data_IF_214322797165
#
_entry.id   IF_214322797165
#
_cell.length_a   1.000
_cell.length_b   1.000
_cell.length_c   1.000
_cell.angle_alpha   90.00
_cell.angle_beta   90.00
_cell.angle_gamma   90.00
#
_symmetry.space_group_name_H-M   'P 1'
#
loop_
_entity.id
_entity.type
_entity.pdbx_description
1 polymer ?
#
# COMPACT_ATOMS: atom_id res chain seq x y z
N UNK A 1 11.29 11.50 -2.74
CA UNK A 1 12.12 10.66 -3.13
C UNK A 1 11.58 10.48 -4.70
N UNK A 2 12.16 11.27 -5.81
CA UNK A 2 11.92 11.15 -7.11
C UNK A 2 11.88 10.17 -7.79
N UNK A 3 11.26 9.81 -9.33
CA UNK A 3 11.36 8.10 -9.30
C UNK A 3 12.57 7.91 -10.49
N UNK A 4 13.25 6.38 -10.15
CA UNK A 4 14.01 6.25 -11.15
C UNK A 4 14.30 6.70 -12.66
N UNK A 5 13.27 6.81 -13.29
CA UNK A 5 13.17 7.75 -14.96
C UNK A 5 14.17 8.61 -14.71
N UNK A 6 14.13 9.89 -13.62
CA UNK A 6 14.73 10.97 -13.26
C UNK A 6 16.38 10.61 -12.58
N UNK A 7 16.17 9.58 -11.78
CA UNK A 7 17.11 9.42 -10.96
C UNK A 7 17.73 8.16 -11.00
N UNK A 8 18.66 7.11 -12.21
CA UNK A 8 18.55 5.66 -12.09
C UNK A 8 19.03 5.34 -11.25
N UNK A 9 19.75 5.53 -10.11
CA UNK A 9 19.88 4.96 -8.78
C UNK A 9 18.73 4.94 -7.74
N UNK A 10 18.02 4.85 -8.07
CA UNK A 10 16.70 4.93 -7.77
C UNK A 10 15.70 3.50 -8.32
N UNK A 11 16.87 2.94 -9.33
CA UNK A 11 16.67 2.01 -9.90
C UNK A 11 16.90 1.28 -9.16
N UNK A 12 15.95 -0.37 -8.31
CA UNK A 12 16.71 -0.96 -7.47
C UNK A 12 17.61 -2.00 -8.08
N UNK A 13 18.18 -2.48 -9.72
CA UNK A 13 19.06 -3.37 -9.84
C UNK A 13 19.95 -2.56 -10.22
N UNK A 14 20.00 -1.12 -10.72
CA UNK A 14 20.59 -0.01 -11.31
C UNK A 14 21.75 0.04 -9.57
N UNK A 15 20.96 -0.37 -8.04
CA UNK A 15 21.57 0.02 -6.97
C UNK A 15 22.62 -1.06 -6.90
N UNK A 16 21.62 -1.89 -6.70
CA UNK A 16 22.62 -3.61 -7.00
C UNK A 16 23.65 -3.54 -7.31
N UNK A 17 23.90 -2.87 -8.85
CA UNK A 17 25.30 -3.27 -9.66
C UNK A 17 26.39 -2.33 -9.13
N UNK A 18 25.45 -0.90 -8.39
CA UNK A 18 26.17 0.02 -7.73
C UNK A 18 27.01 -0.53 -6.34
N UNK A 19 26.22 -1.65 -6.09
CA UNK A 19 27.22 -2.12 -4.63
C UNK A 19 26.46 -2.36 -3.76
N UNK A 20 25.17 -1.35 -3.69
CA UNK A 20 24.22 -1.30 -2.13
C UNK A 20 23.44 -2.44 -2.14
N UNK A 21 23.75 -2.74 -0.69
CA UNK A 21 23.33 -4.36 0.03
C UNK A 21 22.11 -4.21 0.24
N UNK A 22 21.40 -2.84 0.97
CA UNK A 22 20.26 -2.29 1.34
C UNK A 22 19.81 -1.54 0.42
N UNK A 23 18.36 -1.19 -0.35
CA UNK A 23 17.98 -0.45 -1.22
C UNK A 23 16.52 -0.11 -0.51
N UNK A 24 16.42 1.41 -0.29
CA UNK A 24 15.20 1.57 -0.02
C UNK A 24 14.80 2.76 -0.75
N UNK A 25 13.33 2.66 -1.70
CA UNK A 25 12.66 3.22 -2.38
C UNK A 25 11.49 3.66 -2.65
N UNK A 26 10.48 4.08 -3.30
CA UNK A 26 9.15 4.42 -3.36
C UNK A 26 8.82 3.26 -3.94
N UNK A 27 9.29 2.36 -4.13
CA UNK A 27 8.88 0.72 -4.81
C UNK A 27 8.74 0.08 -3.85
N UNK A 28 7.57 -0.91 -3.87
CA UNK A 28 7.43 -1.78 -3.04
C UNK A 28 8.36 -3.06 -2.79
N UNK A 29 8.81 -3.46 -3.75
CA UNK A 29 9.60 -4.31 -4.48
C UNK A 29 11.30 -4.04 -3.78
N UNK A 30 11.79 -2.76 -3.01
CA UNK A 30 12.57 -2.40 -1.91
C UNK A 30 12.77 -3.56 -1.10
N UNK A 31 14.00 -3.23 -0.33
CA UNK A 31 14.25 -4.22 0.94
C UNK A 31 13.51 -3.26 1.69
N UNK A 32 13.12 -2.03 2.11
CA UNK A 32 12.44 -1.44 2.57
C UNK A 32 12.02 -0.21 2.11
N UNK A 33 10.24 -0.33 1.73
CA UNK A 33 10.03 0.80 0.81
C UNK A 33 10.25 1.88 1.93
N UNK A 34 10.24 3.21 0.89
CA UNK A 34 9.96 4.39 1.68
C UNK A 34 8.35 5.37 0.78
N UNK A 35 7.56 4.83 1.08
CA UNK A 35 6.32 5.93 0.29
C UNK A 35 5.98 6.64 1.04
N UNK A 36 5.27 8.01 -0.10
CA UNK A 36 4.48 9.03 0.08
C UNK A 36 3.13 9.21 1.20
N UNK A 37 2.96 7.92 2.02
CA UNK A 37 1.44 7.56 2.89
C UNK A 37 2.16 7.48 4.17
N UNK A 38 0.90 8.00 4.92
CA UNK A 38 1.07 7.28 6.16
C UNK A 38 -0.16 8.04 6.92
N UNK A 39 -0.85 7.45 8.18
CA UNK A 39 -1.81 7.97 9.01
C UNK A 39 -1.73 8.76 9.68
N UNK A 40 -0.50 9.24 10.20
CA UNK A 40 0.04 9.96 10.48
C UNK A 40 0.54 11.75 9.86
N UNK A 41 0.85 11.41 8.83
CA UNK A 41 1.17 12.51 8.03
C UNK A 41 -0.25 12.80 7.44
N UNK A 42 -0.83 12.11 6.59
CA UNK A 42 -2.33 12.44 6.08
C UNK A 42 -3.37 12.03 6.79
N UNK A 43 -4.02 13.02 6.76
CA UNK A 43 -5.63 12.85 7.08
C UNK A 43 -6.52 12.21 6.36
N UNK A 44 -6.42 10.85 5.90
CA UNK A 44 -6.80 10.65 4.84
C UNK A 44 -8.56 10.12 5.13
N UNK A 45 -9.04 10.06 6.44
CA UNK A 45 -10.38 10.15 6.78
C UNK A 45 -10.89 11.41 7.63
N UNK A 46 -10.06 12.46 6.66
CA UNK A 46 -11.11 13.73 7.17
C UNK A 46 -12.00 13.74 6.51
N UNK A 47 -13.39 14.60 6.71
CA UNK A 47 -14.32 14.60 6.21
C UNK A 47 -14.67 15.30 5.18
N UNK A 48 -15.54 15.21 4.41
CA UNK A 48 -15.47 15.69 2.50
C UNK A 48 -16.91 16.61 3.15
N UNK A 49 -16.01 18.13 2.41
CA UNK A 49 -16.29 19.41 2.82
C UNK A 49 -17.04 19.01 1.47
N UNK A 50 -17.92 20.49 0.95
CA UNK A 50 -19.04 20.77 0.18
C UNK A 50 -17.72 20.90 -0.91
N UNK A 51 -18.40 20.82 -1.97
CA UNK A 51 -17.31 21.03 -3.77
C UNK A 51 -17.92 22.25 -3.85
N UNK A 52 -17.75 23.39 -3.89
CA UNK A 52 -18.18 24.64 -4.27
C UNK A 52 -17.55 25.53 -5.88
N UNK A 53 -16.46 24.93 -6.23
CA UNK A 53 -16.02 25.25 -7.51
C UNK A 53 -16.39 24.97 -8.05
N UNK A 54 -16.99 25.55 -9.27
CA UNK A 54 -17.54 25.80 -10.82
C UNK A 54 -16.60 24.70 -11.98
N UNK A 55 -15.24 24.48 -11.80
CA UNK A 55 -14.55 23.87 -12.50
C UNK A 55 -14.72 22.37 -11.52
N UNK A 56 -14.67 21.68 -12.28
CA UNK A 56 -14.73 19.99 -12.30
C UNK A 56 -13.72 19.43 -11.51
N UNK A 57 -12.06 19.62 -11.80
CA UNK A 57 -11.12 19.84 -11.45
C UNK A 57 -9.55 20.94 -10.76
N UNK A 58 -8.62 20.58 -10.52
CA UNK A 58 -7.79 21.19 -9.98
C UNK A 58 -6.61 20.83 -10.39
N UNK A 59 -5.62 21.59 -10.97
CA UNK A 59 -4.31 21.21 -11.23
C UNK A 59 -3.05 21.62 -10.44
N UNK A 60 -2.26 20.91 -9.86
CA UNK A 60 -1.20 21.83 -9.26
C UNK A 60 0.18 20.98 -9.53
N UNK A 61 0.45 21.02 -11.37
CA UNK A 61 1.48 21.44 -11.94
C UNK A 61 2.80 22.22 -12.40
N UNK A 62 3.34 21.91 -11.55
CA UNK A 62 4.98 22.85 -12.19
C UNK A 62 5.66 22.55 -12.78
N UNK A 63 6.02 21.41 -12.89
CA UNK A 63 7.16 20.69 -13.53
C UNK A 63 6.84 20.44 -15.54
N UNK A 64 6.77 21.22 -16.36
CA UNK A 64 6.11 21.36 -17.63
C UNK A 64 7.48 20.20 -18.13
N UNK A 65 8.44 19.52 -18.03
CA UNK A 65 9.19 19.00 -18.63
C UNK A 65 9.29 17.39 -17.80
N UNK A 66 7.77 16.87 -17.74
CA UNK A 66 7.37 15.71 -16.93
C UNK A 66 7.84 14.45 -18.05
N UNK A 67 8.39 13.07 -17.93
CA UNK A 67 8.69 12.30 -18.45
C UNK A 67 7.42 11.23 -18.71
N UNK A 68 6.63 11.46 -19.34
CA UNK A 68 5.69 11.11 -19.19
C UNK A 68 4.35 12.01 -20.32
N UNK A 69 3.04 11.30 -20.52
CA UNK A 69 2.16 12.26 -21.25
C UNK A 69 0.97 13.05 -20.51
N UNK A 70 1.71 13.40 -19.26
CA UNK A 70 0.41 14.17 -18.70
C UNK A 70 0.37 15.33 -18.73
N UNK A 71 1.04 16.16 -19.59
CA UNK A 71 0.23 17.84 -19.92
C UNK A 71 -0.55 17.47 -21.40
N UNK A 72 0.13 16.56 -22.49
CA UNK A 72 -1.30 16.11 -23.81
C UNK A 72 -2.23 15.61 -22.43
N UNK A 73 -2.62 14.60 -21.36
CA UNK A 73 -3.72 14.19 -21.19
C UNK A 73 -4.49 15.61 -20.39
N UNK A 74 -3.76 16.66 -20.13
CA UNK A 74 -4.41 17.69 -19.47
C UNK A 74 -4.87 18.55 -20.62
N UNK A 75 -4.19 18.86 -21.62
CA UNK A 75 -4.50 19.44 -22.56
C UNK A 75 -5.93 18.49 -23.35
N UNK A 76 -5.93 17.22 -23.25
CA UNK A 76 -7.07 16.81 -24.13
C UNK A 76 -8.20 17.09 -23.41
N UNK A 77 -7.91 16.56 -21.77
CA UNK A 77 -9.14 17.02 -20.94
C UNK A 77 -9.94 18.43 -21.20
N UNK A 78 -8.79 19.51 -21.30
CA UNK A 78 -9.42 20.43 -21.45
C UNK A 78 -9.91 20.94 -22.97
N UNK A 79 -9.88 20.23 -23.75
CA UNK A 79 -10.06 20.31 -25.10
C UNK A 79 -11.63 19.32 -25.40
N UNK A 80 -11.76 18.40 -24.32
CA UNK A 80 -12.66 17.58 -24.23
C UNK A 80 -13.78 18.07 -23.39
N UNK A 81 -14.06 19.66 -23.19
CA UNK A 81 -14.82 20.50 -22.55
C UNK A 81 -14.64 20.02 -20.70
N UNK A 82 -13.33 19.42 -19.78
CA UNK A 82 -13.67 19.35 -18.89
C UNK A 82 -13.04 20.74 -17.72
N UNK A 83 -13.47 21.53 -17.60
CA UNK A 83 -13.16 22.26 -16.69
C UNK A 83 -12.40 22.46 -15.69
N UNK A 84 -10.61 22.77 -15.88
CA UNK A 84 -9.96 22.55 -14.67
C UNK A 84 -9.14 23.77 -14.54
N UNK A 85 -9.12 23.90 -13.64
CA UNK A 85 -8.40 25.27 -12.78
C UNK A 85 -7.26 24.69 -12.28
N UNK A 86 -6.01 25.41 -13.17
CA UNK A 86 -4.64 25.30 -12.70
C UNK A 86 -3.70 26.49 -12.19
N UNK A 87 -3.31 25.95 -11.07
CA UNK A 87 -2.79 26.73 -10.37
C UNK A 87 -1.20 26.43 -10.05
N UNK A 88 -0.44 25.40 -10.85
CA UNK A 88 1.13 25.55 -11.05
C UNK A 88 1.57 25.63 -12.19
N UNK A 89 2.78 26.24 -12.11
CA UNK A 89 3.35 27.27 -13.37
C UNK A 89 2.59 26.52 -14.88
N UNK A 90 2.40 24.98 -15.05
CA UNK A 90 2.16 25.02 -15.94
C UNK A 90 0.41 25.06 -16.53
N UNK A 91 0.28 25.45 -17.62
CA UNK A 91 -1.59 25.92 -17.84
C UNK A 91 -1.94 26.74 -16.81
N UNK A 92 -1.40 27.74 -16.13
CA UNK A 92 -1.66 28.32 -15.13
C UNK A 92 -2.68 29.42 -15.64
N UNK A 93 -3.90 29.24 -15.44
CA UNK A 93 -4.95 29.95 -15.18
C UNK A 93 -6.02 30.25 -14.42
N UNK A 94 -5.22 29.73 -13.34
CA UNK A 94 -5.47 30.25 -12.18
C UNK A 94 -4.63 30.91 -11.44
N UNK A 95 -4.58 32.41 -10.65
CA UNK A 95 -3.82 32.86 -10.00
C UNK A 95 -4.15 32.80 -8.80
N UNK A 96 -3.16 32.47 -7.54
CA UNK A 96 -3.07 32.66 -6.14
C UNK A 96 -1.82 31.86 -5.53
N UNK A 97 -1.24 32.45 -4.30
CA UNK A 97 -0.02 31.98 -3.07
C UNK A 97 -1.17 30.95 -2.55
N UNK A 98 -1.86 29.75 -2.96
CA UNK A 98 -3.06 29.58 -2.40
C UNK A 98 -2.59 27.69 -1.15
N UNK A 99 -3.33 27.66 -0.39
CA UNK A 99 -2.57 26.18 0.30
C UNK A 99 -2.95 25.04 -0.35
N UNK A 100 -2.60 23.94 -1.15
CA UNK A 100 -3.04 22.85 -2.05
C UNK A 100 -4.17 22.28 -1.55
N UNK A 101 -3.85 21.80 -0.23
CA UNK A 101 -4.81 20.64 0.39
C UNK A 101 -6.31 21.62 0.52
N UNK A 102 -6.35 22.59 0.98
CA UNK A 102 -7.03 23.26 1.47
C UNK A 102 -7.83 23.92 0.24
N UNK A 103 -7.26 24.06 -1.07
CA UNK A 103 -7.94 24.38 -2.38
C UNK A 103 -8.71 23.28 -2.97
N UNK A 104 -8.15 22.10 -3.09
CA UNK A 104 -8.60 21.22 -3.61
C UNK A 104 -9.92 20.35 -2.51
N UNK A 105 -9.91 20.40 -1.35
CA UNK A 105 -10.95 20.19 -0.43
C UNK A 105 -12.59 20.91 -1.68
N UNK A 106 -12.50 22.13 -2.31
CA UNK A 106 -13.41 22.68 -2.61
C UNK A 106 -13.90 21.81 -4.51
N UNK A 107 -13.14 21.15 -4.61
CA UNK A 107 -13.04 20.24 -5.95
C UNK A 107 -13.28 19.17 -6.28
N UNK A 108 -14.68 18.40 -6.98
CA UNK A 108 -14.60 17.42 -7.16
C UNK A 108 -13.50 16.52 -7.38
N UNK A 109 -12.78 17.13 -8.45
CA UNK A 109 -11.42 16.06 -8.75
C UNK A 109 -10.15 16.85 -8.25
N UNK A 110 -9.05 16.12 -8.88
CA UNK A 110 -7.78 16.59 -8.32
C UNK A 110 -7.00 15.94 -9.58
N UNK A 111 -6.48 16.48 -10.40
CA UNK A 111 -5.53 16.02 -11.41
C UNK A 111 -4.24 15.60 -10.45
N UNK A 112 -4.01 14.35 -9.97
CA UNK A 112 -2.72 13.56 -9.75
C UNK A 112 -2.09 13.24 -10.43
N UNK A 113 -1.28 13.96 -11.31
CA UNK A 113 -0.82 13.59 -12.15
C UNK A 113 0.89 13.59 -11.96
N UNK A 114 1.49 12.36 -11.64
CA UNK A 114 2.66 12.51 -11.48
C UNK A 114 4.14 12.58 -12.99
N UNK A 115 4.85 12.85 -12.16
CA UNK A 115 6.08 13.09 -13.05
C UNK A 115 6.81 12.19 -14.23
N UNK A 116 6.25 10.77 -13.91
CA UNK A 116 6.98 10.14 -15.08
C UNK A 116 5.93 8.23 -14.49
N UNK A 117 5.66 7.46 -15.34
CA UNK A 117 5.28 6.02 -14.66
C UNK A 117 5.75 5.07 -14.72
N UNK A 118 5.73 4.71 -13.08
CA UNK A 118 6.90 4.17 -12.28
C UNK A 118 5.83 3.11 -11.83
N UNK A 119 6.30 1.57 -11.75
CA UNK A 119 5.53 0.76 -10.66
C UNK A 119 5.69 1.30 -9.11
N UNK A 120 4.97 1.20 -8.48
CA UNK A 120 4.76 2.09 -7.04
C UNK A 120 5.02 3.78 -6.87
N UNK A 121 5.56 4.29 -7.99
CA UNK A 121 5.39 6.03 -7.92
C UNK A 121 4.55 6.48 -7.69
N UNK A 122 3.86 6.65 -6.52
CA UNK A 122 2.53 6.79 -5.94
C UNK A 122 3.24 8.14 -4.55
N UNK A 123 2.74 9.50 -5.09
CA UNK A 123 3.78 11.01 -4.25
C UNK A 123 2.07 11.57 -3.44
N UNK A 124 2.33 12.40 -2.97
CA UNK A 124 1.67 13.32 -1.92
C UNK A 124 0.56 13.64 -2.73
N UNK A 125 0.61 13.77 -4.11
CA UNK A 125 -0.50 14.54 -5.10
C UNK A 125 -1.80 13.02 -4.88
N UNK A 126 -1.24 12.02 -4.95
CA UNK A 126 -2.24 11.23 -4.49
C UNK A 126 -3.04 11.08 -3.64
N UNK A 127 -2.32 11.01 -2.30
CA UNK A 127 -2.52 11.03 -1.13
C UNK A 127 -3.23 12.28 -0.68
N UNK A 128 -3.00 13.50 -0.86
CA UNK A 128 -3.50 14.89 -0.79
C UNK A 128 -5.01 14.97 -1.45
N UNK A 129 -4.99 14.39 -2.68
CA UNK A 129 -6.54 14.24 -3.02
C UNK A 129 -7.44 13.45 -2.22
N UNK A 130 -7.13 12.58 -1.77
CA UNK A 130 -8.21 11.74 -0.89
C UNK A 130 -8.25 12.50 0.64
N UNK A 131 -7.02 13.11 0.80
CA UNK A 131 -6.92 14.37 1.78
C UNK A 131 -8.51 14.73 2.03
N UNK A 132 -7.95 15.66 0.53
CA UNK A 132 -9.31 16.59 0.69
C UNK A 132 -10.09 16.16 0.25
N UNK A 133 -10.70 14.80 0.25
CA UNK A 133 -12.26 14.13 -0.32
C UNK A 133 -12.20 14.52 -1.93
N UNK A 134 -11.54 14.83 -2.32
CA UNK A 134 -11.53 14.74 -4.05
C UNK A 134 -11.07 13.70 -4.67
N UNK A 135 -11.80 13.29 -5.81
CA UNK A 135 -11.77 11.88 -6.32
C UNK A 135 -10.46 12.29 -7.17
N UNK A 136 -9.35 11.25 -7.28
CA UNK A 136 -7.93 11.58 -7.88
C UNK A 136 -8.04 11.22 -9.54
N UNK A 137 -7.59 11.77 -10.16
CA UNK A 137 -7.48 11.96 -11.83
C UNK A 137 -6.11 11.69 -11.88
N UNK A 138 -5.52 10.21 -12.06
CA UNK A 138 -4.21 9.84 -12.03
C UNK A 138 -3.29 9.76 -13.36
N UNK A 139 -2.33 10.09 -13.86
CA UNK A 139 -1.39 9.65 -14.61
C UNK A 139 -0.04 9.21 -13.85
N UNK A 140 0.33 7.82 -14.06
CA UNK A 140 1.49 8.08 -13.15
C UNK A 140 1.35 6.38 -13.10
N UNK A 141 1.62 5.89 -11.91
CA UNK A 141 1.74 4.20 -11.38
C UNK A 141 0.57 3.11 -12.07
N UNK A 142 1.59 2.71 -13.46
CA UNK A 142 0.30 1.70 -13.71
C UNK A 142 -0.30 0.43 -13.01
N UNK A 143 0.10 0.41 -11.54
CA UNK A 143 -0.38 -0.28 -10.64
C UNK A 143 -1.45 0.52 -10.00
N UNK A 144 -1.81 1.56 -9.93
CA UNK A 144 -2.35 2.55 -8.67
C UNK A 144 -3.80 2.03 -8.47
N UNK A 145 -4.36 1.01 -9.11
CA UNK A 145 -5.12 0.33 -8.85
C UNK A 145 -5.50 -0.56 -7.15
N UNK A 146 -4.07 -0.57 -6.85
CA UNK A 146 -3.27 -1.52 -5.67
C UNK A 146 -3.26 -0.25 -4.90
N UNK A 147 -3.60 1.40 -5.04
CA UNK A 147 -3.35 2.47 -4.14
C UNK A 147 -4.75 2.54 -4.36
N UNK A 148 -5.68 2.55 -4.81
CA UNK A 148 -6.68 2.74 -4.04
C UNK A 148 -7.73 2.20 -3.11
N UNK A 149 -8.04 3.29 -2.05
CA UNK A 149 -8.97 2.87 -0.71
C UNK A 149 -10.34 2.19 -1.34
N UNK A 150 -10.95 2.24 -2.24
CA UNK A 150 -12.05 1.48 -2.18
C UNK A 150 -12.09 1.24 -4.16
N UNK A 151 -13.37 0.94 -4.34
CA UNK A 151 -13.59 0.63 -5.93
C UNK A 151 -14.48 1.95 -6.29
N UNK A 152 -14.20 2.32 -7.56
CA UNK A 152 -14.69 3.24 -8.25
C UNK A 152 -13.97 4.80 -7.67
N UNK A 153 -13.11 4.99 -6.35
CA UNK A 153 -12.61 5.72 -5.85
C UNK A 153 -11.57 6.89 -6.64
N UNK A 154 -11.23 5.79 -7.75
CA UNK A 154 -9.76 6.95 -8.58
C UNK A 154 -10.23 6.69 -10.31
N UNK A 155 -9.93 7.68 -10.93
CA UNK A 155 -9.61 7.37 -12.53
C UNK A 155 -8.56 7.53 -13.15
N UNK A 156 -7.92 6.25 -13.13
CA UNK A 156 -6.67 6.58 -14.05
C UNK A 156 -7.02 6.51 -15.76
N UNK A 157 -5.74 7.37 -16.14
CA UNK A 157 -5.25 7.61 -17.29
C UNK A 157 -4.27 6.86 -17.55
N UNK A 158 -4.21 5.55 -18.20
CA UNK A 158 -3.07 4.83 -18.51
C UNK A 158 -2.30 5.00 -19.58
N UNK A 159 -3.31 5.52 -20.75
CA UNK A 159 -2.47 5.90 -22.22
C UNK A 159 -3.57 6.88 -22.65
N UNK A 160 -2.81 8.16 -23.46
CA UNK A 160 -3.78 9.10 -24.04
C UNK A 160 -5.06 8.59 -24.71
N UNK A 161 -5.26 7.78 -25.15
CA UNK A 161 -6.83 6.56 -25.49
C UNK A 161 -8.08 6.49 -24.53
N UNK A 162 -7.40 6.73 -23.39
CA UNK A 162 -8.17 6.47 -22.00
C UNK A 162 -9.25 8.05 -22.03
N UNK A 163 -8.15 8.83 -22.06
CA UNK A 163 -8.48 10.38 -22.12
C UNK A 163 -10.34 10.93 -22.01
N UNK A 164 -10.16 10.25 -22.99
CA UNK A 164 -12.21 10.67 -23.75
C UNK A 164 -13.12 9.57 -23.04
N UNK A 165 -12.42 8.42 -22.49
CA UNK A 165 -13.98 7.94 -21.40
C UNK A 165 -13.48 8.39 -19.67
N UNK A 166 -11.97 8.80 -19.58
CA UNK A 166 -12.09 9.19 -18.04
C UNK A 166 -12.92 10.59 -18.26
N UNK A 167 -12.51 11.62 -19.04
CA UNK A 167 -13.60 12.95 -19.42
C UNK A 167 -15.17 12.69 -19.37
N UNK A 168 -15.28 11.53 -19.91
CA UNK A 168 -17.03 11.12 -19.73
C UNK A 168 -17.46 10.70 -18.50
N UNK A 169 -16.44 10.03 -17.91
CA UNK A 169 -16.76 9.25 -16.21
C UNK A 169 -16.72 10.61 -15.25
N UNK A 170 -15.45 11.60 -15.83
CA UNK A 170 -15.81 12.99 -14.73
C UNK A 170 -16.64 13.91 -14.92
N UNK A 171 -17.60 13.79 -16.07
CA UNK A 171 -18.58 14.34 -16.24
C UNK A 171 -20.20 14.12 -15.41
N UNK A 172 -19.99 12.80 -15.83
CA UNK A 172 -21.14 11.57 -15.53
C UNK A 172 -21.09 11.93 -14.04
N UNK A 173 -19.78 11.74 -13.23
CA UNK A 173 -19.97 11.75 -11.76
C UNK A 173 -19.97 13.23 -11.35
N UNK A 174 -19.76 14.08 -12.15
CA UNK A 174 -19.91 15.80 -11.22
C UNK A 174 -21.75 16.23 -11.71
N UNK A 175 -22.17 15.33 -12.56
CA UNK A 175 -23.44 15.68 -12.38
C UNK A 175 -24.77 15.12 -11.84
N UNK A 176 -24.13 13.40 -11.03
CA UNK A 176 -25.17 13.04 -10.38
C UNK A 176 -24.10 12.92 -9.07
N UNK A 177 -24.88 13.37 -8.25
CA UNK A 177 -24.69 13.05 -6.55
C UNK A 177 -24.57 11.81 -6.07
N UNK A 178 -25.55 11.16 -6.73
CA UNK A 178 -24.84 9.96 -6.17
C UNK A 178 -23.71 8.61 -6.86
N UNK A 179 -23.39 9.08 -8.02
CA UNK A 179 -22.06 8.57 -8.41
C UNK A 179 -21.35 9.37 -7.48
N UNK A 180 -21.13 10.68 -7.57
CA UNK A 180 -19.79 11.32 -6.99
C UNK A 180 -19.95 10.61 -5.03
N UNK A 181 -21.28 10.80 -3.84
CA UNK A 181 -21.20 9.63 -3.25
C UNK A 181 -20.23 8.62 -3.56
N UNK A 182 -20.80 7.67 -4.32
CA UNK A 182 -20.64 6.63 -4.42
C UNK A 182 -18.76 6.09 -4.52
N UNK A 183 -18.44 7.06 -5.39
CA UNK A 183 -16.99 7.34 -5.31
C UNK A 183 -16.14 7.43 -4.40
N UNK A 184 -16.47 8.36 -3.15
CA UNK A 184 -16.06 8.97 -1.67
C UNK A 184 -16.48 7.90 -0.97
N UNK A 185 -17.50 6.85 -1.17
CA UNK A 185 -18.82 5.80 -0.05
C UNK A 185 -17.03 5.01 1.34
N UNK A 186 -15.84 4.67 0.78
CA UNK A 186 -14.76 4.37 1.49
C UNK A 186 -14.48 5.20 3.15
N UNK A 187 -14.69 6.60 2.72
CA UNK A 187 -14.95 7.89 3.33
C UNK A 187 -15.79 7.50 5.09
N UNK A 188 -16.76 6.55 4.77
CA UNK A 188 -18.09 6.39 5.82
C UNK A 188 -17.50 5.33 6.22
N UNK A 189 -17.43 4.16 4.87
CA UNK A 189 -17.89 2.43 5.70
C UNK A 189 -16.02 1.94 5.78
N UNK A 190 -15.51 2.94 5.69
CA UNK A 190 -14.00 2.69 5.64
C UNK A 190 -13.65 2.50 4.53
N UNK A 191 -11.94 2.47 4.25
CA UNK A 191 -11.08 1.98 3.04
C UNK A 191 -11.32 0.36 3.35
N UNK A 192 -10.73 -0.55 1.71
CA UNK A 192 -10.59 -1.84 1.38
C UNK A 192 -9.39 -2.02 2.58
N UNK A 193 -9.53 -3.28 2.91
CA UNK A 193 -8.77 -4.26 3.35
C UNK A 193 -7.29 -3.93 3.18
N UNK A 194 -7.11 -4.10 1.60
CA UNK A 194 -6.06 -4.44 1.14
C UNK A 194 -5.48 -2.66 1.24
N UNK A 195 -6.37 -1.31 1.30
CA UNK A 195 -5.70 -0.07 1.45
C UNK A 195 -5.13 -0.29 2.64
N UNK A 196 -5.84 -0.41 3.36
CA UNK A 196 -5.53 -0.30 5.39
C UNK A 196 -3.77 -1.01 5.20
N UNK A 197 -3.73 -2.14 4.75
CA UNK A 197 -2.68 -3.43 4.92
C UNK A 197 -1.27 -2.65 4.35
N UNK A 198 -1.78 -2.00 3.05
CA UNK A 198 -0.53 -1.36 2.00
C UNK A 198 -0.15 0.23 3.38
N UNK A 199 -1.25 0.93 3.75
CA UNK A 199 -1.04 2.38 4.54
C UNK A 199 -0.43 1.87 6.01
N UNK A 200 -0.85 0.95 6.55
CA UNK A 200 -0.20 0.41 8.22
C UNK A 200 1.13 0.04 7.90
N UNK A 201 1.68 -0.39 6.33
CA UNK A 201 3.17 -0.38 6.73
C UNK A 201 3.68 0.87 7.24
N UNK A 202 3.44 1.98 7.16
CA UNK A 202 3.75 2.88 7.52
C UNK A 202 3.96 3.32 8.58
N UNK A 203 2.67 2.23 9.56
CA UNK A 203 2.70 2.76 11.19
C UNK A 203 4.16 2.55 12.08
N UNK A 204 5.34 1.71 11.13
CA UNK A 204 6.06 1.69 11.65
C UNK A 204 7.45 2.14 10.84
N UNK A 205 7.84 3.38 11.23
CA UNK A 205 8.69 4.43 10.61
C UNK A 205 10.02 3.40 9.51
N UNK A 206 10.22 4.02 8.97
CA UNK A 206 10.55 3.28 8.13
C UNK A 206 12.44 2.88 8.63
N UNK A 207 13.04 3.59 9.30
CA UNK A 207 14.30 3.50 9.92
C UNK A 207 14.34 2.32 10.60
N UNK A 208 13.19 2.21 11.30
CA UNK A 208 12.50 1.27 12.44
C UNK A 208 12.46 -0.02 11.37
N UNK A 209 11.84 -0.07 10.43
CA UNK A 209 11.89 -1.55 9.46
C UNK A 209 13.29 -1.60 8.89
N UNK A 210 13.65 -0.58 8.38
CA UNK A 210 15.43 -1.00 8.27
C UNK A 210 15.96 -1.97 9.41
N UNK A 211 16.08 -1.18 10.82
CA UNK A 211 16.40 -2.09 11.84
C UNK A 211 16.11 -3.58 11.43
N UNK A 212 14.78 -3.89 11.91
CA UNK A 212 13.93 -4.71 11.54
C UNK A 212 14.87 -5.80 10.66
N UNK A 213 14.55 -5.48 9.22
CA UNK A 213 15.11 -6.06 7.76
C UNK A 213 16.72 -6.47 8.09
N UNK A 214 17.67 -6.00 8.73
CA UNK A 214 19.46 -5.49 9.04
C UNK A 214 19.57 -7.05 9.75
N UNK A 215 18.43 -6.75 11.63
CA UNK A 215 18.27 -7.69 12.26
C UNK A 215 17.77 -9.32 11.81
N UNK A 216 16.84 -9.35 10.93
CA UNK A 216 16.39 -10.77 10.49
C UNK A 216 17.53 -11.72 9.38
N UNK A 217 18.09 -10.35 8.41
CA UNK A 217 19.15 -10.74 7.75
C UNK A 217 20.15 -11.28 8.53
N UNK A 218 21.12 -10.86 10.02
CA UNK A 218 22.34 -11.38 10.80
C UNK A 218 20.95 -12.86 11.59
N UNK A 219 20.21 -12.34 11.88
CA UNK A 219 19.62 -13.91 12.95
C UNK A 219 19.56 -15.22 11.56
N UNK A 220 19.14 -14.64 10.59
CA UNK A 220 18.88 -15.65 9.87
C UNK A 220 20.36 -16.18 9.58
N UNK A 221 21.62 -15.29 10.03
CA UNK A 221 22.87 -16.40 9.45
C UNK A 221 23.14 -16.59 10.93
N UNK A 222 23.11 -16.24 11.93
CA UNK A 222 23.18 -17.26 13.37
C UNK A 222 22.65 -18.42 12.84
N UNK A 223 21.29 -18.27 12.88
CA UNK A 223 20.07 -19.85 12.78
C UNK A 223 21.13 -21.02 11.51
N UNK A 224 21.81 -20.65 10.56
CA UNK A 224 22.46 -21.47 9.54
C UNK A 224 23.94 -21.92 10.50
N UNK A 225 23.86 -21.66 12.14
CA UNK A 225 25.36 -22.30 12.68
C UNK A 225 25.12 -23.44 13.57
N UNK A 226 25.76 -24.45 13.65
CA UNK A 226 25.77 -25.65 13.69
C UNK A 226 24.62 -25.90 15.74
N UNK A 227 25.06 -24.73 16.06
CA UNK A 227 24.70 -24.40 17.50
C UNK A 227 22.90 -24.33 17.43
N UNK A 228 22.04 -23.73 16.04
CA UNK A 228 20.84 -23.57 16.12
C UNK A 228 19.91 -25.06 15.49
N UNK A 229 21.28 -25.60 14.62
CA UNK A 229 20.50 -26.82 13.06
C UNK A 229 19.76 -27.89 14.11
N UNK A 230 20.35 -28.26 15.42
CA UNK A 230 19.71 -29.24 16.34
C UNK A 230 18.60 -28.87 17.21
N UNK A 231 17.99 -27.69 16.62
CA UNK A 231 16.90 -27.64 17.58
C UNK A 231 15.50 -28.35 17.08
N UNK A 232 14.69 -28.92 17.50
CA UNK A 232 13.83 -29.82 16.68
C UNK A 232 12.44 -28.95 16.28
N UNK A 233 12.14 -29.23 14.92
CA UNK A 233 11.12 -28.09 14.71
C UNK A 233 9.96 -28.73 14.17
N UNK A 234 10.36 -30.18 14.65
CA UNK A 234 8.60 -30.84 14.68
C UNK A 234 9.14 -32.39 15.62
N UNK A 235 7.89 -32.66 16.27
CA UNK A 235 7.57 -34.02 16.43
C UNK A 235 6.70 -34.82 16.48
N UNK A 236 7.41 -36.18 16.21
CA UNK A 236 6.27 -37.43 15.93
C UNK A 236 6.02 -38.27 17.09
N UNK A 237 4.73 -38.67 17.03
CA UNK A 237 4.35 -39.35 18.20
C UNK A 237 3.28 -40.53 17.45
N UNK A 238 2.77 -41.33 18.07
CA UNK A 238 1.70 -42.21 17.22
C UNK A 238 0.65 -41.13 17.13
N UNK A 239 -0.10 -40.07 17.36
CA UNK A 239 -0.82 -39.01 17.45
C UNK A 239 -0.15 -38.07 16.07
N UNK A 240 0.36 -38.78 15.36
CA UNK A 240 0.79 -37.55 14.05
C UNK A 240 2.40 -36.81 14.65
N UNK A 241 2.71 -35.63 13.42
CA UNK A 241 3.70 -35.33 13.71
C UNK A 241 2.98 -33.49 14.02
N UNK A 242 3.62 -33.19 15.37
CA UNK A 242 3.44 -31.83 15.30
C UNK A 242 4.99 -31.07 15.14
N UNK A 243 4.43 -29.82 13.84
CA UNK A 243 5.56 -28.92 13.36
C UNK A 243 5.14 -27.33 14.30
N UNK A 244 6.26 -27.17 14.53
CA UNK A 244 6.81 -25.90 14.94
C UNK A 244 7.23 -25.06 13.94
N UNK A 245 6.53 -23.27 14.08
CA UNK A 245 6.16 -22.61 12.88
C UNK A 245 6.61 -21.21 13.78
N UNK A 246 7.09 -20.78 13.17
CA UNK A 246 7.27 -19.05 13.67
C UNK A 246 6.76 -18.02 13.13
N UNK A 247 5.95 -17.17 13.67
CA UNK A 247 5.12 -15.80 13.33
C UNK A 247 4.89 -15.10 13.73
N UNK A 248 5.52 -13.96 12.92
CA UNK A 248 5.15 -12.60 14.15
C UNK A 248 4.12 -11.74 12.82
N UNK A 249 3.99 -10.55 13.46
CA UNK A 249 3.19 -9.28 12.45
C UNK A 249 3.99 -8.40 11.98
N UNK A 250 3.85 -8.50 10.63
CA UNK A 250 4.83 -7.80 9.67
C UNK A 250 4.81 -6.23 10.26
N UNK A 251 6.12 -5.68 10.48
CA UNK A 251 6.41 -4.68 11.29
C UNK A 251 6.84 -4.89 12.35
N UNK A 252 6.99 -6.36 12.75
CA UNK A 252 7.80 -6.54 14.72
C UNK A 252 8.90 -7.73 13.99
N UNK A 253 9.94 -7.76 14.89
CA UNK A 253 10.82 -8.56 14.78
C UNK A 253 10.63 -10.03 15.59
N UNK A 254 10.05 -9.74 16.54
CA UNK A 254 9.93 -11.08 17.33
C UNK A 254 8.72 -12.17 17.01
N UNK A 255 9.45 -13.38 17.02
CA UNK A 255 8.12 -13.83 16.71
C UNK A 255 7.55 -14.84 17.78
N UNK A 256 6.03 -15.18 17.31
CA UNK A 256 5.57 -16.50 18.73
C UNK A 256 5.56 -17.52 17.69
N UNK A 257 5.24 -18.51 18.77
CA UNK A 257 5.74 -19.72 18.67
C UNK A 257 4.48 -20.95 17.86
N UNK A 258 3.73 -21.18 17.13
CA UNK A 258 2.67 -21.78 16.51
C UNK A 258 3.07 -23.00 16.51
N UNK A 259 1.91 -24.31 16.96
CA UNK A 259 2.15 -25.44 16.80
C UNK A 259 1.20 -26.46 16.09
N UNK A 260 1.41 -26.80 14.89
CA UNK A 260 0.01 -27.10 14.06
C UNK A 260 0.70 -28.90 13.57
N UNK A 261 -0.35 -29.55 14.09
CA UNK A 261 -0.44 -31.31 13.46
C UNK A 261 -0.57 -31.32 11.84
N UNK A 262 -0.36 -32.95 11.97
CA UNK A 262 0.15 -33.14 10.33
C UNK A 262 -1.42 -33.31 9.51
N UNK A 263 -2.16 -33.48 10.17
CA UNK A 263 -3.68 -33.74 10.00
C UNK A 263 -4.97 -32.22 10.12
N UNK A 264 -3.60 -31.04 10.04
CA UNK A 264 -4.30 -29.41 10.37
C UNK A 264 -3.12 -28.80 9.86
N UNK A 265 -2.79 -29.29 8.64
CA UNK A 265 -1.85 -28.54 8.32
C UNK A 265 -1.96 -27.37 6.40
N UNK A 266 -3.59 -26.79 7.05
CA UNK A 266 -4.77 -26.42 6.09
C UNK A 266 -4.49 -24.58 6.11
N UNK A 267 -5.02 -24.11 5.54
CA UNK A 267 -4.72 -22.50 5.56
C UNK A 267 -5.80 -21.86 6.80
N UNK A 268 -7.16 -22.37 6.62
CA UNK A 268 -7.74 -22.35 8.07
C UNK A 268 -7.36 -22.57 9.47
N UNK A 269 -6.35 -23.74 9.23
CA UNK A 269 -6.32 -24.05 10.89
C UNK A 269 -5.30 -23.36 10.90
N UNK A 270 -4.01 -22.45 10.33
CA UNK A 270 -2.89 -21.90 10.10
C UNK A 270 -3.60 -20.57 10.76
N UNK A 271 -4.69 -19.93 9.74
CA UNK A 271 -5.01 -18.93 10.25
C UNK A 271 -5.94 -18.95 11.53
N UNK A 272 -6.35 -19.79 12.01
CA UNK A 272 -7.21 -19.96 13.41
C UNK A 272 -6.31 -19.86 14.52
N UNK A 273 -4.93 -21.18 14.48
CA UNK A 273 -3.91 -20.97 15.22
C UNK A 273 -3.26 -19.44 15.99
N UNK A 274 -2.71 -18.88 14.64
CA UNK A 274 -2.38 -16.89 14.45
C UNK A 274 -3.33 -16.57 15.43
N UNK A 275 -4.95 -16.31 15.04
CA UNK A 275 -6.12 -15.59 15.40
C UNK A 275 -5.69 -16.17 17.24
N UNK A 276 -5.77 -17.53 17.44
CA UNK A 276 -5.59 -17.66 19.15
C UNK A 276 -4.61 -17.34 19.76
N UNK A 277 -3.63 -17.60 19.40
CA UNK A 277 -2.38 -17.21 19.68
C UNK A 277 -1.96 -16.15 20.09
N UNK A 278 -2.07 -15.16 19.35
CA UNK A 278 -2.09 -13.62 19.55
C UNK A 278 -3.22 -13.13 20.01
N UNK A 279 -4.45 -13.58 20.21
CA UNK A 279 -5.78 -12.94 20.85
C UNK A 279 -5.04 -13.51 22.55
N UNK A 280 -4.51 -14.24 22.91
CA UNK A 280 -4.08 -15.18 24.16
C UNK A 280 -2.93 -14.32 24.66
N UNK A 281 -2.25 -13.33 23.54
CA UNK A 281 -1.29 -12.80 24.41
C UNK A 281 -1.93 -11.32 24.82
N UNK A 282 -3.13 -11.07 24.14
CA UNK A 282 -3.65 -9.56 24.14
C UNK A 282 -3.01 -8.60 23.55
N UNK A 283 -2.72 -9.62 22.18
CA UNK A 283 -1.75 -8.68 20.83
C UNK A 283 -2.30 -7.27 20.68
N UNK A 284 -1.75 -6.08 20.74
CA UNK A 284 -2.20 -5.02 19.38
C UNK A 284 -1.45 -4.89 18.40
N UNK A 285 -2.03 -4.52 17.50
CA UNK A 285 -1.54 -4.53 16.40
C UNK A 285 -0.73 -3.45 16.36
N UNK A 286 0.50 -3.33 15.39
CA UNK A 286 1.87 -2.13 15.13
C UNK A 286 0.88 -0.61 14.66
N UNK A 287 -0.43 -0.65 14.01
CA UNK A 287 -1.05 0.07 13.43
C UNK A 287 -2.13 0.66 14.09
N UNK A 288 -2.37 0.45 15.47
CA UNK A 288 -3.45 0.55 15.99
C UNK A 288 -3.50 1.63 16.97
N UNK A 289 -2.74 2.40 17.24
CA UNK A 289 -2.21 3.64 17.59
C UNK A 289 -2.45 5.11 16.25
N UNK A 290 -1.71 4.81 15.30
CA UNK A 290 -1.11 5.61 14.30
C UNK A 290 -3.02 5.30 13.25
N UNK A 291 -3.84 4.38 13.26
CA UNK A 291 -4.72 4.26 12.42
C UNK A 291 -5.59 5.50 13.12
N UNK A 292 -6.24 6.62 12.40
CA UNK A 292 -7.64 7.31 12.58
C UNK A 292 -8.89 6.53 13.33
N UNK A 293 -9.28 7.49 14.84
CA UNK A 293 -10.24 6.99 15.74
C UNK A 293 -11.50 6.22 14.76
N UNK A 294 -11.89 6.98 13.63
CA UNK A 294 -12.93 6.10 12.85
C UNK A 294 -12.68 5.42 12.57
N UNK A 295 -11.11 4.43 11.95
CA UNK A 295 -11.33 3.31 11.21
C UNK A 295 -10.01 2.67 12.28
N UNK A 296 -10.29 2.61 13.56
CA UNK A 296 -9.04 1.75 14.29
C UNK A 296 -9.63 0.56 14.94
N UNK A 297 -11.08 0.29 14.87
CA UNK A 297 -11.80 -0.88 14.84
C UNK A 297 -11.71 -1.23 16.43
N UNK A 298 -11.82 -2.12 17.08
CA UNK A 298 -11.95 -3.00 18.24
C UNK A 298 -10.73 -3.47 18.41
N UNK A 299 -10.57 -4.60 19.77
CA UNK A 299 -9.79 -5.62 19.39
C UNK A 299 -9.78 -6.71 18.84
N UNK A 300 -10.06 -6.83 17.70
CA UNK A 300 -10.73 -7.83 17.23
C UNK A 300 -9.71 -7.80 16.12
N UNK A 301 -8.76 -9.26 15.80
CA UNK A 301 -7.83 -8.98 15.32
C UNK A 301 -8.49 -10.18 14.03
N UNK A 302 -8.62 -9.41 12.55
CA UNK A 302 -8.30 -10.05 11.40
C UNK A 302 -7.70 -10.46 10.66
N UNK A 303 -6.93 -11.48 10.07
CA UNK A 303 -5.94 -11.75 9.06
C UNK A 303 -6.61 -11.65 8.06
N UNK A 304 -5.25 -10.59 7.22
CA UNK A 304 -5.39 -10.37 5.87
C UNK A 304 -4.20 -11.31 4.86
N UNK A 305 -3.29 -11.93 5.34
CA UNK A 305 -2.06 -12.16 4.78
C UNK A 305 -1.75 -12.79 5.60
N UNK A 306 -0.49 -13.99 5.38
CA UNK A 306 -0.29 -14.77 6.04
C UNK A 306 1.22 -15.25 4.74
N UNK A 307 2.27 -15.29 4.77
CA UNK A 307 3.61 -15.46 4.06
C UNK A 307 4.46 -16.07 4.86
N UNK A 308 5.83 -16.57 3.76
CA UNK A 308 6.94 -16.79 4.22
C UNK A 308 7.69 -14.92 4.58
N UNK A 309 8.89 -15.28 5.85
CA UNK A 309 9.51 -14.25 5.91
C UNK A 309 10.98 -13.99 5.23
N UNK A 310 10.88 -12.20 4.90
CA UNK A 310 11.72 -12.23 3.80
C UNK A 310 10.92 -11.80 2.55
N UNK A 311 9.53 -11.67 2.39
CA UNK A 311 9.29 -11.10 0.97
C UNK A 311 9.10 -9.66 1.38
N UNK A 312 9.58 -9.14 0.32
CA UNK A 312 9.25 -7.98 -0.40
C UNK A 312 7.62 -7.26 0.03
N UNK A 313 7.59 -6.09 0.35
CA UNK A 313 5.83 -5.53 0.50
C UNK A 313 5.19 -5.91 -0.78
N UNK A 314 5.75 -5.57 -1.83
CA UNK A 314 4.84 -6.46 -3.27
C UNK A 314 4.78 -7.55 -3.41
N UNK A 315 5.51 -8.28 -3.07
CA UNK A 315 5.02 -9.87 -2.79
C UNK A 315 3.96 -9.80 -1.93
N UNK A 316 4.62 -9.53 -0.78
CA UNK A 316 3.55 -9.95 0.70
C UNK A 316 1.84 -9.50 0.09
N UNK A 317 1.94 -8.52 0.26
CA UNK A 317 0.51 -8.22 -0.69
C UNK A 317 -0.20 -8.73 -1.87
N UNK A 318 0.62 -8.03 -2.84
CA UNK A 318 0.01 -8.49 -4.34
C UNK A 318 0.09 -10.04 -4.97
N UNK A 319 1.79 -10.24 -4.60
CA UNK A 319 1.95 -11.37 -5.59
C UNK A 319 1.93 -12.59 -4.90
N UNK A 320 2.28 -12.78 -3.49
CA UNK A 320 2.36 -14.47 -2.82
C UNK A 320 1.59 -14.60 -1.97
N UNK A 321 0.49 -15.98 -2.19
CA UNK A 321 -0.47 -16.13 -1.62
C UNK A 321 -0.03 -17.99 -1.58
N UNK A 322 -0.15 -18.77 -0.81
CA UNK A 322 -0.73 -20.06 -0.80
C UNK A 322 -2.00 -20.59 -1.32
N UNK A 323 -1.82 -21.20 -2.71
CA UNK A 323 -2.76 -21.51 -3.34
C UNK A 323 -3.89 -22.77 -3.03
N UNK A 324 -3.16 -23.36 -2.27
CA UNK A 324 -4.39 -24.01 -1.25
C UNK A 324 -3.85 -24.89 -0.13
N UNK A 325 -4.25 -25.61 0.78
CA UNK A 325 -3.86 -26.50 1.58
C UNK A 325 -2.80 -27.51 1.33
N UNK A 326 -2.36 -27.96 0.27
CA UNK A 326 -1.05 -28.63 -0.26
C UNK A 326 -0.09 -28.03 -0.19
N UNK A 327 0.02 -26.75 -0.91
CA UNK A 327 1.02 -25.86 -0.86
C UNK A 327 1.95 -25.75 0.21
N UNK A 328 0.98 -25.14 0.89
CA UNK A 328 1.31 -24.77 2.83
C UNK A 328 1.60 -26.45 3.34
N UNK A 329 1.14 -27.27 3.05
CA UNK A 329 1.73 -28.23 3.90
C UNK A 329 2.84 -28.57 3.33
N UNK A 330 3.04 -28.61 2.08
CA UNK A 330 4.16 -28.82 1.33
C UNK A 330 5.47 -28.42 1.68
N UNK A 331 4.92 -26.77 1.68
CA UNK A 331 6.25 -25.53 2.36
C UNK A 331 6.34 -25.82 3.57
N UNK A 332 5.91 -26.20 4.54
CA UNK A 332 6.12 -26.58 6.33
C UNK A 332 6.67 -28.17 6.36
N UNK A 333 6.90 -28.48 5.81
CA UNK A 333 7.63 -30.21 5.33
C UNK A 333 8.83 -29.59 5.35
N UNK A 334 8.61 -28.97 3.66
CA UNK A 334 10.44 -28.49 3.60
C UNK A 334 11.32 -27.61 3.89
N UNK A 335 10.75 -26.62 4.94
CA UNK A 335 11.06 -25.39 5.83
C UNK A 335 10.93 -26.08 7.56
N UNK A 336 11.56 -27.05 7.72
CA UNK A 336 11.73 -27.21 9.12
C UNK A 336 11.79 -25.83 10.14
N UNK A 337 11.05 -25.44 11.58
CA UNK A 337 10.36 -24.34 11.75
C UNK A 337 10.42 -23.19 11.08
N UNK A 338 9.25 -23.07 10.28
CA UNK A 338 8.72 -22.10 8.70
C UNK A 338 8.82 -21.27 9.86
N UNK A 339 9.11 -19.81 8.93
CA UNK A 339 8.84 -18.63 9.48
C UNK A 339 8.00 -17.85 8.78
N UNK A 340 6.67 -17.31 8.74
CA UNK A 340 5.88 -16.74 8.63
C UNK A 340 6.10 -15.32 9.39
N UNK A 341 5.39 -14.25 8.67
CA UNK A 341 4.45 -13.21 8.86
C UNK A 341 2.87 -13.35 8.57
N UNK A 342 2.05 -12.35 9.88
CA UNK A 342 0.84 -12.34 9.14
C UNK A 342 0.30 -10.79 8.92
N UNK A 343 -0.21 -10.07 8.56
CA UNK A 343 -0.45 -8.60 8.62
C UNK A 343 -2.21 -8.68 8.60
N UNK A 344 -2.08 -8.27 10.39
CA UNK A 344 -3.44 -7.79 10.53
C UNK A 344 -4.43 -6.46 10.12
N UNK A 345 -5.79 -6.44 9.69
CA UNK A 345 -6.34 -5.33 9.24
C UNK A 345 -8.15 -5.22 9.82
#
# INVERSE_FOLDING_TARGET
MESSQYYSENNIDVARGRGYKIVMTTSLSSDVPVGYFSWAEYDIMAPVPPKTEEALAAAFISNCGARNFRLQALEMLENLDVKIDSYGSCHRNRDGKVDKVETLKHYKFSLAFENSNEEDYVTEKFFQSLVAGSIPVVVGAPNIQEFSPGEGAILHIKELDDVASVAKTMKNIASNPDAFNQSLRWKYDGPSDSFKALIDMAAVHSSCRLCIHIATKIHEKEERTPKFTNRPCSCSSKKGTVYHLFVRERGQFKSESIFLRSGQLTLGALESAVLAKFRSLNHVPVWKDERPPSIRGGDDLKVYRIYPVGLTQRQALYRFRFRDDSELEQYIKDHPCAKLEVIFV
#
